data_IF_830150182155
#
_entry.id   IF_830150182155
#
_cell.length_a   1.000
_cell.length_b   1.000
_cell.length_c   1.000
_cell.angle_alpha   90.00
_cell.angle_beta   90.00
_cell.angle_gamma   90.00
#
_symmetry.space_group_name_H-M   'P 1'
#
loop_
_entity.id
_entity.type
_entity.pdbx_description
1 polymer ?
#
# COMPACT_ATOMS: atom_id res chain seq x y z
N UNK A 1 11.85 15.27 -5.32
CA UNK A 1 10.73 14.93 -4.79
C UNK A 1 10.14 13.67 -4.09
N UNK A 2 9.67 14.06 -3.13
CA UNK A 2 9.54 12.90 -2.23
C UNK A 2 8.50 12.51 -2.09
N UNK A 3 7.26 12.44 -2.39
CA UNK A 3 6.05 11.79 -2.54
C UNK A 3 5.93 12.43 -3.92
N UNK A 4 4.65 10.84 -4.75
CA UNK A 4 4.05 10.75 -5.94
C UNK A 4 2.71 11.24 -5.45
N UNK A 5 1.99 10.76 -6.52
CA UNK A 5 0.67 10.93 -6.71
C UNK A 5 0.10 9.76 -5.66
N UNK A 6 -0.70 9.95 -4.76
CA UNK A 6 -1.64 8.62 -3.92
C UNK A 6 -2.37 8.11 -4.86
N UNK A 7 -2.31 6.71 -4.63
CA UNK A 7 -2.61 5.59 -5.69
C UNK A 7 -3.69 5.02 -4.84
N UNK A 8 -3.31 5.22 -3.09
CA UNK A 8 -4.53 4.19 -2.17
C UNK A 8 -4.46 4.19 -1.43
N UNK A 9 -5.26 3.43 -0.47
CA UNK A 9 -5.72 3.56 0.86
C UNK A 9 -5.66 1.96 1.70
N UNK A 10 -4.79 2.16 2.50
CA UNK A 10 -5.09 0.50 3.39
C UNK A 10 -6.44 0.33 3.92
N UNK A 11 -7.00 -0.59 3.18
CA UNK A 11 -8.29 -0.98 4.32
C UNK A 11 -8.07 -1.99 4.93
N UNK A 12 -7.19 -2.80 5.09
CA UNK A 12 -7.47 -3.94 5.80
C UNK A 12 -5.82 -4.27 6.17
N UNK A 13 -4.78 -4.74 6.86
CA UNK A 13 -3.88 -5.04 7.91
C UNK A 13 -3.68 -6.61 8.48
N UNK A 14 -3.72 -7.83 7.73
CA UNK A 14 -2.85 -8.99 8.42
C UNK A 14 -1.31 -9.12 8.90
N UNK A 15 -1.72 -8.68 10.20
CA UNK A 15 -0.42 -8.88 11.04
C UNK A 15 0.27 -10.52 10.70
N UNK A 16 -0.06 -11.53 10.68
CA UNK A 16 0.35 -12.81 10.52
C UNK A 16 1.02 -13.08 9.23
N UNK A 17 0.65 -12.39 8.00
CA UNK A 17 1.49 -12.43 7.20
C UNK A 17 2.23 -11.24 6.63
N UNK A 18 1.98 -10.17 7.36
CA UNK A 18 2.69 -8.80 7.21
C UNK A 18 2.04 -8.38 5.80
N UNK A 19 0.69 -8.52 5.44
CA UNK A 19 0.60 -8.03 4.81
C UNK A 19 -0.96 -7.28 4.52
N UNK A 20 -0.84 -6.26 3.58
CA UNK A 20 -1.58 -4.77 3.72
C UNK A 20 -2.80 -5.12 2.57
N UNK A 21 -4.03 -5.20 2.36
CA UNK A 21 -5.28 -5.10 1.53
C UNK A 21 -5.14 -3.46 1.32
N UNK A 22 -4.85 -3.20 0.35
CA UNK A 22 -5.16 -1.86 -0.72
C UNK A 22 -5.84 -1.71 -1.51
N UNK A 23 -7.19 -0.50 -1.30
CA UNK A 23 -8.10 0.13 -2.51
C UNK A 23 -7.41 0.95 -3.68
N UNK A 24 -6.90 0.66 -4.27
CA UNK A 24 -6.49 1.24 -5.85
C UNK A 24 -6.92 2.41 -6.23
N UNK A 25 -6.42 3.63 -6.07
CA UNK A 25 -7.08 4.54 -6.69
C UNK A 25 -6.15 5.17 -8.42
N UNK A 26 -5.00 4.27 -8.33
CA UNK A 26 -4.30 4.50 -9.47
C UNK A 26 -3.42 3.40 -9.86
N UNK A 27 -2.65 3.27 -11.01
CA UNK A 27 -2.64 1.94 -11.31
C UNK A 27 -1.00 2.09 -10.36
N UNK A 28 -0.45 0.74 -10.33
CA UNK A 28 1.26 0.05 -9.46
C UNK A 28 1.10 -1.12 -10.09
N UNK A 29 2.44 -1.70 -10.14
CA UNK A 29 2.95 -2.43 -10.77
C UNK A 29 4.12 -2.96 -9.85
N UNK A 30 4.43 -4.55 -9.61
CA UNK A 30 5.02 -4.98 -9.09
C UNK A 30 6.74 -4.30 -9.54
N UNK A 31 7.95 -4.25 -8.42
CA UNK A 31 8.90 -3.06 -8.78
C UNK A 31 8.89 -2.14 -8.69
N UNK A 32 7.82 -0.85 -8.85
CA UNK A 32 7.43 0.14 -8.36
C UNK A 32 8.14 0.51 -6.65
N UNK A 33 8.18 2.12 -6.79
CA UNK A 33 8.63 1.88 -4.96
C UNK A 33 7.48 2.62 -4.59
N UNK A 34 6.87 2.80 -3.44
CA UNK A 34 5.60 2.95 -2.94
C UNK A 34 6.18 3.56 -1.62
N UNK A 35 5.23 4.98 -1.39
CA UNK A 35 5.29 5.24 0.37
C UNK A 35 4.32 5.37 0.95
N UNK A 36 4.09 5.11 2.05
CA UNK A 36 2.93 4.49 2.96
C UNK A 36 2.82 5.32 3.82
N UNK A 37 1.65 6.21 3.88
CA UNK A 37 2.16 7.10 5.17
C UNK A 37 0.85 7.25 6.54
N UNK A 38 1.36 7.35 7.42
CA UNK A 38 -0.48 6.93 8.19
C UNK A 38 -1.43 8.42 8.30
N UNK A 39 -2.35 8.04 8.09
CA UNK A 39 -3.35 9.23 8.46
C UNK A 39 -3.31 10.03 9.29
N UNK A 40 -3.88 11.45 9.09
CA UNK A 40 -3.20 12.49 9.87
C UNK A 40 -4.40 12.41 10.57
N UNK A 41 -4.81 12.38 11.92
CA UNK A 41 -5.68 12.27 12.66
C UNK A 41 -6.05 11.47 13.56
N UNK A 42 -5.20 9.82 13.18
CA UNK A 42 -5.51 8.76 13.69
C UNK A 42 -4.40 8.40 14.63
N UNK A 43 -4.92 7.68 15.04
CA UNK A 43 -3.03 7.19 15.99
C UNK A 43 -2.04 6.52 15.26
N UNK A 44 -1.96 6.35 13.73
CA UNK A 44 -0.71 6.50 13.08
C UNK A 44 -0.10 7.08 12.52
N UNK A 45 -0.45 8.33 12.95
CA UNK A 45 0.11 9.79 12.44
C UNK A 45 1.47 10.06 12.72
N UNK A 46 2.12 10.02 11.40
CA UNK A 46 3.72 10.65 11.33
C UNK A 46 4.51 9.12 11.19
N UNK A 47 3.49 7.85 10.99
CA UNK A 47 3.95 6.96 10.32
C UNK A 47 4.49 6.91 8.91
N UNK A 48 5.97 6.96 8.46
CA UNK A 48 5.99 6.28 6.82
C UNK A 48 6.59 5.12 6.65
N UNK A 49 6.44 4.32 5.92
CA UNK A 49 7.08 3.49 5.44
C UNK A 49 7.29 3.64 3.82
N UNK A 50 8.69 3.25 3.36
CA UNK A 50 8.86 3.29 1.70
C UNK A 50 9.65 1.99 2.03
N UNK A 51 8.66 1.39 0.15
CA UNK A 51 9.51 0.24 -0.03
C UNK A 51 8.44 -0.51 -1.55
N UNK A 52 10.06 -1.39 -2.16
CA UNK A 52 9.53 -1.34 -3.16
C UNK A 52 8.46 -2.76 -2.97
N UNK A 53 7.49 -2.83 -4.20
CA UNK A 53 6.43 -3.63 -4.20
C UNK A 53 7.51 -5.14 -4.95
N UNK A 54 7.15 -5.64 -3.88
CA UNK A 54 7.69 -7.21 -3.70
C UNK A 54 6.65 -7.92 -4.57
N UNK A 55 5.27 -7.92 -4.20
CA UNK A 55 4.76 -9.12 -4.39
C UNK A 55 3.37 -8.44 -3.74
N UNK A 56 1.62 -8.67 -5.02
CA UNK A 56 0.57 -8.63 -4.78
C UNK A 56 -0.36 -9.83 -5.18
N UNK A 57 -1.60 -9.70 -4.76
CA UNK A 57 -2.58 -10.68 -5.07
C UNK A 57 -3.83 -10.18 -4.62
N UNK A 58 -4.63 -11.02 -5.90
CA UNK A 58 -6.08 -10.46 -5.73
C UNK A 58 -7.06 -12.09 -5.69
N UNK A 59 -7.75 -11.95 -4.82
CA UNK A 59 -8.13 -13.06 -4.06
C UNK A 59 -7.04 -14.61 -4.25
N UNK A 60 -6.33 -14.07 -3.52
CA UNK A 60 -5.09 -15.53 -3.27
C UNK A 60 -4.59 -15.92 -4.64
N UNK A 61 -4.09 -14.94 -5.78
CA UNK A 61 -3.77 -15.05 -7.06
C UNK A 61 -3.09 -14.02 -7.29
N UNK A 62 -1.74 -14.65 -7.68
CA UNK A 62 -0.61 -12.91 -7.47
C UNK A 62 -0.40 -12.46 -8.80
N UNK A 63 -0.38 -11.05 -8.45
CA UNK A 63 -1.06 -10.54 -10.00
C UNK A 63 0.50 -9.82 -10.25
N UNK A 64 0.74 -8.63 -11.15
CA UNK A 64 2.06 -7.80 -11.71
C UNK A 64 1.66 -6.53 -11.47
N UNK A 65 0.17 -5.99 -11.67
CA UNK A 65 -0.18 -4.64 -11.77
C UNK A 65 -1.69 -4.49 -10.75
N UNK A 66 -1.60 -3.63 -10.48
CA UNK A 66 -3.04 -3.48 -9.70
C UNK A 66 -3.73 -1.86 -10.89
N UNK A 67 -5.33 -1.50 -10.57
CA UNK A 67 -5.61 -0.38 -11.56
C UNK A 67 -6.35 0.21 -10.55
N UNK A 68 -6.49 1.57 -10.74
CA UNK A 68 -7.82 1.96 -10.16
C UNK A 68 -9.26 0.92 -9.76
N UNK A 69 -9.65 1.17 -8.59
CA UNK A 69 -10.62 -0.07 -8.33
C UNK A 69 -10.48 -1.03 -7.94
N UNK A 70 -8.83 -1.75 -8.02
CA UNK A 70 -8.90 -2.76 -7.44
C UNK A 70 -8.85 -2.64 -5.92
N UNK A 71 -8.98 -3.86 -5.54
CA UNK A 71 -8.59 -4.00 -3.69
C UNK A 71 -7.73 -5.30 -4.29
N UNK A 72 -6.45 -5.31 -3.48
CA UNK A 72 -5.37 -6.33 -4.23
C UNK A 72 -4.22 -6.47 -2.38
N UNK A 73 -4.23 -7.17 -1.86
CA UNK A 73 -2.99 -7.27 -0.70
C UNK A 73 -1.86 -7.51 -1.64
N UNK A 74 -0.67 -6.80 -0.55
CA UNK A 74 0.32 -6.32 -0.74
C UNK A 74 1.18 -6.70 0.50
N UNK A 75 2.47 -7.32 0.42
CA UNK A 75 3.50 -7.63 1.17
C UNK A 75 3.82 -6.12 2.04
N UNK A 76 3.68 -6.13 3.32
CA UNK A 76 4.85 -4.57 3.66
C UNK A 76 5.85 -4.86 4.82
N UNK A 77 6.62 -4.07 4.80
CA UNK A 77 7.63 -4.35 5.58
C UNK A 77 7.39 -4.37 7.03
N UNK A 78 6.68 -2.94 7.28
CA UNK A 78 6.47 -2.45 8.46
C UNK A 78 5.09 -3.00 9.06
N UNK A 79 4.35 -2.84 9.82
CA UNK A 79 3.08 -2.74 10.62
C UNK A 79 1.96 -1.49 10.32
N UNK A 80 1.15 -1.37 9.15
CA UNK A 80 0.66 -0.33 8.93
C UNK A 80 -0.75 -0.71 9.27
N UNK A 81 -1.22 0.69 9.62
CA UNK A 81 -3.04 0.47 9.66
C UNK A 81 -4.03 0.81 8.67
N UNK A 82 -5.19 0.59 9.08
CA UNK A 82 -6.59 0.39 8.34
C UNK A 82 -6.35 2.07 8.04
N UNK A 83 -6.90 2.82 6.96
CA UNK A 83 -6.79 4.14 6.74
C UNK A 83 -5.45 4.90 6.75
N UNK A 84 -4.43 4.54 6.33
CA UNK A 84 -2.99 4.61 5.74
C UNK A 84 -2.99 5.25 4.38
N UNK A 85 -2.18 5.67 3.90
CA UNK A 85 -2.23 6.63 2.20
C UNK A 85 -1.20 5.90 2.26
N UNK A 86 -0.84 5.06 0.20
CA UNK A 86 -0.66 5.20 0.05
C UNK A 86 0.38 5.57 -0.87
N UNK A 87 0.86 5.80 -1.52
CA UNK A 87 1.61 7.08 -2.61
C UNK A 87 2.45 6.29 -3.45
N UNK A 88 2.72 6.65 -4.57
CA UNK A 88 3.56 6.04 -5.56
C UNK A 88 5.04 7.17 -5.79
N UNK A 89 6.04 6.48 -4.99
CA UNK A 89 7.14 7.56 -4.98
C UNK A 89 7.72 7.62 -5.95
N UNK A 90 8.49 8.60 -6.28
CA UNK A 90 9.36 9.03 -7.43
C UNK A 90 10.51 9.41 -7.05
#
# INVERSE_FOLDING_TARGET
>A
MAEGKKIGEVVHYFPKVSAAVVKFEGDLKVGDCIKIKGNRGESHEGFELEQEVSSMQKDHTAVESASAGDELGMKVEKEVREGDEVFLAE
#
